data_IF_732528542741
#
_entry.id   IF_732528542741
#
_cell.length_a   1.000
_cell.length_b   1.000
_cell.length_c   1.000
_cell.angle_alpha   90.00
_cell.angle_beta   90.00
_cell.angle_gamma   90.00
#
_symmetry.space_group_name_H-M   'P 1'
#
loop_
_entity.id
_entity.type
_entity.pdbx_description
1 polymer ?
#
# COMPACT_ATOMS: atom_id res chain seq x y z
N UNK A 1 -1.21 34.79 -18.64
CA UNK A 1 -0.34 33.48 -19.98
C UNK A 1 -0.41 32.41 -18.47
N UNK A 2 -1.38 31.58 -19.02
CA UNK A 2 -1.72 30.62 -18.15
C UNK A 2 -0.52 28.92 -18.73
N UNK A 3 0.24 28.95 -18.08
CA UNK A 3 1.42 27.75 -18.17
C UNK A 3 0.62 26.95 -18.02
N UNK A 4 -0.50 25.84 -18.86
CA UNK A 4 -0.79 24.53 -18.56
C UNK A 4 -0.11 23.62 -19.53
N UNK A 5 1.04 22.68 -18.72
CA UNK A 5 1.04 21.66 -19.49
C UNK A 5 0.05 20.75 -19.89
N UNK A 6 -0.80 20.77 -20.60
CA UNK A 6 -1.28 19.96 -21.53
C UNK A 6 -0.95 18.76 -21.99
N UNK A 7 -0.94 17.70 -21.24
CA UNK A 7 -0.85 16.27 -21.77
C UNK A 7 -1.58 16.13 -22.98
N UNK A 8 -0.99 16.13 -24.16
CA UNK A 8 -1.83 15.92 -25.40
C UNK A 8 -1.96 14.42 -24.84
N UNK A 9 -3.98 14.11 -25.02
CA UNK A 9 -4.40 12.96 -25.08
C UNK A 9 -3.85 12.52 -26.70
N UNK A 10 -3.65 11.09 -26.44
CA UNK A 10 -2.66 10.52 -27.70
C UNK A 10 -3.63 10.91 -28.64
N UNK A 11 -3.25 11.40 -29.96
CA UNK A 11 -3.19 11.94 -31.09
C UNK A 11 -3.94 11.16 -32.22
N UNK A 12 -4.35 10.04 -31.77
CA UNK A 12 -5.01 9.45 -33.00
C UNK A 12 -6.08 8.60 -32.21
N UNK A 13 -7.33 8.82 -33.22
CA UNK A 13 -8.67 8.30 -32.77
C UNK A 13 -8.72 6.97 -32.52
N UNK A 14 -8.80 6.21 -31.47
CA UNK A 14 -8.71 5.26 -30.38
C UNK A 14 -10.01 5.89 -29.17
N UNK A 15 -11.20 6.02 -29.48
CA UNK A 15 -12.07 5.93 -28.83
C UNK A 15 -12.34 4.55 -28.42
N UNK A 16 -11.77 3.82 -27.42
CA UNK A 16 -11.87 3.13 -26.15
C UNK A 16 -12.79 2.76 -25.07
N UNK A 17 -13.57 4.06 -24.96
CA UNK A 17 -14.83 4.22 -24.05
C UNK A 17 -15.99 5.11 -24.34
N UNK A 18 -17.29 5.38 -23.98
CA UNK A 18 -18.25 6.24 -24.04
C UNK A 18 -17.89 7.50 -22.61
N UNK A 19 -16.89 7.46 -22.30
CA UNK A 19 -16.85 8.44 -21.26
C UNK A 19 -16.29 9.62 -21.81
N UNK A 20 -16.38 10.89 -21.18
CA UNK A 20 -15.75 11.87 -21.57
C UNK A 20 -15.38 12.76 -20.16
N UNK A 21 -13.88 12.42 -20.37
CA UNK A 21 -13.28 12.50 -19.26
C UNK A 21 -12.60 14.33 -18.83
N UNK A 22 -12.54 14.71 -17.79
CA UNK A 22 -11.87 16.23 -17.21
C UNK A 22 -10.80 16.01 -16.12
N UNK A 23 -9.59 15.61 -16.66
CA UNK A 23 -8.54 16.12 -15.54
C UNK A 23 -8.94 16.57 -14.54
N UNK A 24 -8.68 15.63 -12.62
CA UNK A 24 -8.60 16.37 -11.58
C UNK A 24 -7.22 16.37 -10.85
N UNK A 25 -7.54 17.26 -10.07
CA UNK A 25 -6.77 17.43 -8.60
C UNK A 25 -7.97 16.57 -7.35
N UNK A 26 -7.38 16.10 -6.42
CA UNK A 26 -7.50 14.84 -5.28
C UNK A 26 -6.84 15.19 -4.27
N UNK A 27 -7.87 15.91 -3.13
CA UNK A 27 -7.27 15.87 -1.90
C UNK A 27 -7.46 15.13 -0.92
N UNK A 28 -8.80 14.52 -0.90
CA UNK A 28 -9.20 13.04 -0.18
C UNK A 28 -9.46 12.19 -0.96
N UNK A 29 -8.86 10.72 -1.22
CA UNK A 29 -8.97 9.73 -1.82
C UNK A 29 -10.84 9.58 -2.30
N UNK A 30 -10.54 9.45 -4.14
CA UNK A 30 -11.58 9.30 -4.39
C UNK A 30 -11.56 7.72 -4.93
N UNK A 31 -12.41 6.94 -4.89
CA UNK A 31 -12.74 5.33 -5.43
C UNK A 31 -12.70 5.19 -6.75
N UNK A 32 -11.81 4.95 -7.73
CA UNK A 32 -12.01 4.19 -8.82
C UNK A 32 -12.82 2.89 -9.25
N UNK A 33 -13.94 3.07 -9.61
CA UNK A 33 -14.91 1.77 -10.07
C UNK A 33 -14.56 0.94 -10.56
N UNK A 34 -13.31 1.08 -11.61
CA UNK A 34 -12.84 0.35 -12.50
C UNK A 34 -11.52 -0.55 -11.75
N UNK A 35 -10.74 -0.27 -11.05
CA UNK A 35 -9.59 -1.19 -10.38
C UNK A 35 -9.99 -1.67 -9.14
N UNK A 36 -11.11 -0.80 -8.19
CA UNK A 36 -11.37 -1.20 -7.11
C UNK A 36 -10.76 -0.65 -6.06
N UNK A 37 -9.94 0.67 -6.41
CA UNK A 37 -8.95 1.17 -5.38
C UNK A 37 -9.06 2.56 -5.66
N UNK A 38 -8.16 3.04 -4.42
CA UNK A 38 -8.15 4.65 -4.13
C UNK A 38 -7.47 5.31 -5.29
N UNK A 39 -7.61 6.46 -5.78
CA UNK A 39 -7.20 7.47 -6.80
C UNK A 39 -6.27 8.44 -5.81
N UNK A 40 -4.99 7.89 -5.58
CA UNK A 40 -4.26 8.50 -4.64
C UNK A 40 -2.61 9.08 -5.54
N UNK A 41 -1.81 9.86 -5.25
CA UNK A 41 -0.69 10.27 -5.80
C UNK A 41 -0.40 11.78 -5.82
N UNK A 42 0.84 12.73 -6.77
CA UNK A 42 1.01 13.62 -6.89
C UNK A 42 0.30 14.64 -7.43
N UNK A 43 -0.16 15.33 -7.56
CA UNK A 43 -0.79 16.53 -8.71
C UNK A 43 -2.06 15.98 -9.36
N UNK A 44 -2.37 15.85 -10.66
CA UNK A 44 -3.50 15.93 -11.57
C UNK A 44 -3.19 14.17 -11.76
N UNK A 45 -3.78 13.22 -11.02
CA UNK A 45 -3.93 12.03 -10.87
C UNK A 45 -4.50 11.35 -11.51
N UNK A 46 -6.09 11.52 -11.78
CA UNK A 46 -6.69 11.11 -12.15
C UNK A 46 -7.86 11.86 -12.93
N UNK A 47 -8.86 11.36 -13.68
CA UNK A 47 -9.97 11.68 -14.65
C UNK A 47 -11.52 11.76 -13.68
N UNK A 48 -12.21 12.93 -13.86
CA UNK A 48 -13.85 12.70 -13.39
C UNK A 48 -13.98 12.58 -14.96
N UNK A 49 -15.18 11.18 -15.07
CA UNK A 49 -16.23 11.53 -16.45
C UNK A 49 -17.69 12.83 -16.28
N UNK A 50 -17.58 13.49 -17.08
CA UNK A 50 -18.49 14.48 -16.93
C UNK A 50 -20.13 14.38 -17.23
N UNK A 51 -20.04 13.07 -17.61
CA UNK A 51 -21.45 12.31 -18.10
C UNK A 51 -22.00 11.49 -16.61
N UNK A 52 -21.23 10.57 -16.28
CA UNK A 52 -21.21 9.92 -15.20
C UNK A 52 -21.05 10.31 -13.52
N UNK A 53 -20.03 11.45 -13.57
CA UNK A 53 -19.44 11.92 -12.38
C UNK A 53 -18.69 10.90 -11.51
N UNK A 54 -18.37 10.04 -11.84
CA UNK A 54 -17.33 8.96 -11.48
C UNK A 54 -15.94 9.33 -11.79
N UNK A 55 -14.68 8.72 -10.96
CA UNK A 55 -13.57 9.05 -11.00
C UNK A 55 -12.93 7.69 -11.54
N UNK A 56 -11.36 8.27 -12.23
CA UNK A 56 -11.13 6.80 -12.86
C UNK A 56 -9.53 7.55 -12.85
N UNK A 57 -8.16 6.42 -12.30
CA UNK A 57 -7.02 6.52 -12.55
C UNK A 57 -6.73 6.95 -13.92
N UNK A 58 -5.79 7.88 -14.17
CA UNK A 58 -5.21 8.30 -15.98
C UNK A 58 -4.82 6.61 -16.06
N UNK A 59 -4.35 6.05 -15.85
CA UNK A 59 -3.91 4.80 -16.50
C UNK A 59 -5.41 3.53 -16.53
N UNK A 60 -6.01 3.49 -15.79
CA UNK A 60 -7.15 2.74 -15.73
C UNK A 60 -7.98 2.74 -17.14
N UNK A 61 -8.42 4.48 -17.35
CA UNK A 61 -8.71 4.91 -18.39
C UNK A 61 -8.44 4.77 -19.64
N UNK A 62 -6.85 4.58 -19.81
CA UNK A 62 -6.27 3.80 -21.22
C UNK A 62 -6.93 2.18 -21.22
N UNK A 63 -7.23 1.41 -20.64
CA UNK A 63 -7.28 0.28 -20.66
C UNK A 63 -8.60 -0.28 -20.52
N UNK A 64 -9.51 0.70 -20.51
CA UNK A 64 -11.15 0.72 -20.17
C UNK A 64 -11.77 0.39 -21.80
N UNK A 65 -11.80 -0.48 -22.02
CA UNK A 65 -12.59 -0.94 -23.51
C UNK A 65 -13.67 -1.60 -23.70
N UNK A 66 -14.73 -1.50 -22.98
CA UNK A 66 -15.54 -2.24 -22.93
C UNK A 66 -16.83 -1.54 -22.11
N UNK A 67 -16.59 -0.48 -21.92
CA UNK A 67 -17.97 0.22 -20.57
C UNK A 67 -18.65 1.16 -21.24
N UNK A 68 -19.76 0.92 -21.81
CA UNK A 68 -20.70 1.68 -22.23
C UNK A 68 -20.88 2.83 -20.83
N UNK A 69 -20.67 4.08 -20.79
CA UNK A 69 -20.61 5.23 -19.63
C UNK A 69 -22.38 5.00 -19.12
N UNK A 70 -22.52 4.71 -17.84
CA UNK A 70 -23.59 4.39 -17.49
C UNK A 70 -24.45 5.46 -17.41
N UNK A 71 -23.80 6.81 -17.74
CA UNK A 71 -24.80 8.54 -17.78
C UNK A 71 -25.03 8.76 -16.16
N UNK A 72 -26.02 9.79 -16.10
CA UNK A 72 -26.17 10.38 -15.44
C UNK A 72 -26.92 9.52 -14.07
N UNK A 73 -26.63 10.30 -12.75
CA UNK A 73 -26.66 9.19 -11.69
C UNK A 73 -26.28 8.10 -11.13
N UNK A 74 -24.92 7.61 -11.97
CA UNK A 74 -24.41 6.36 -11.83
C UNK A 74 -22.87 6.32 -11.13
N UNK A 75 -22.69 7.81 -10.74
CA UNK A 75 -21.46 8.27 -10.18
C UNK A 75 -21.37 6.72 -8.46
N UNK A 76 -20.53 6.08 -8.64
CA UNK A 76 -20.15 4.90 -7.21
C UNK A 76 -20.51 5.67 -5.85
N UNK A 77 -21.54 5.02 -5.09
CA UNK A 77 -21.65 5.60 -3.35
C UNK A 77 -20.57 6.16 -3.15
N UNK A 78 -19.30 5.68 -3.00
CA UNK A 78 -17.93 6.36 -2.55
C UNK A 78 -17.52 7.33 -3.04
N UNK A 79 -17.73 7.81 -3.83
CA UNK A 79 -17.57 8.99 -4.82
C UNK A 79 -18.60 10.26 -4.77
N UNK A 80 -19.84 9.87 -3.73
CA UNK A 80 -20.69 11.04 -3.65
C UNK A 80 -20.10 12.12 -2.97
N UNK A 81 -20.34 13.17 -3.50
CA UNK A 81 -20.10 14.73 -2.32
C UNK A 81 -18.46 14.39 -2.21
N UNK A 82 -17.80 13.84 -3.24
CA UNK A 82 -16.14 14.31 -2.97
C UNK A 82 -16.25 15.43 -4.25
N UNK A 83 -15.18 16.53 -3.17
CA UNK A 83 -14.60 17.85 -3.90
C UNK A 83 -13.40 17.27 -4.22
N UNK A 84 -13.38 18.27 -5.79
CA UNK A 84 -12.10 18.23 -6.61
C UNK A 84 -12.10 19.30 -7.25
N UNK A 85 -10.71 19.31 -7.16
CA UNK A 85 -10.21 20.80 -8.00
C UNK A 85 -9.61 20.91 -9.27
N UNK A 86 -9.68 21.69 -9.90
CA UNK A 86 -8.87 22.02 -11.54
C UNK A 86 -7.14 21.55 -11.63
N UNK A 87 -6.96 22.77 -9.94
CA UNK A 87 -5.73 22.61 -10.12
C UNK A 87 -4.75 22.42 -9.22
N UNK A 88 -3.89 22.09 -8.49
CA UNK A 88 -3.15 21.74 -7.32
C UNK A 88 -3.23 22.63 -6.73
N UNK A 89 -3.02 22.41 -4.96
CA UNK A 89 -2.83 23.42 -4.17
C UNK A 89 -1.49 23.34 -3.84
N UNK A 90 -0.51 24.73 -3.61
CA UNK A 90 0.87 24.37 -3.16
C UNK A 90 0.98 23.83 -1.72
N UNK A 91 2.19 22.61 -1.74
CA UNK A 91 2.03 22.15 -0.33
C UNK A 91 2.29 23.15 0.67
N UNK A 92 2.97 23.90 0.30
CA UNK A 92 3.13 25.30 1.24
C UNK A 92 1.56 25.96 2.07
N UNK A 93 0.80 25.31 1.58
CA UNK A 93 -0.98 26.10 1.59
C UNK A 93 -1.57 24.90 1.90
N UNK A 94 -0.97 23.60 2.73
CA UNK A 94 -1.88 22.63 3.01
C UNK A 94 -1.68 22.52 4.80
N UNK A 95 -2.63 22.74 5.18
CA UNK A 95 -3.32 22.83 6.65
C UNK A 95 -2.72 21.22 7.15
N UNK A 96 -2.63 21.09 8.57
CA UNK A 96 -2.62 19.76 9.47
C UNK A 96 -3.86 18.59 8.55
N UNK A 97 -5.10 18.80 8.17
CA UNK A 97 -6.09 18.09 7.89
C UNK A 97 -5.28 17.59 6.30
N UNK A 98 -4.52 18.49 5.40
CA UNK A 98 -4.40 18.02 4.05
C UNK A 98 -2.97 17.38 4.34
N UNK A 99 -2.32 17.03 5.17
CA UNK A 99 -1.09 16.42 5.29
C UNK A 99 -1.26 14.91 6.19
N UNK A 100 -2.45 14.99 6.77
CA UNK A 100 -3.23 13.50 7.86
C UNK A 100 -3.91 12.40 6.07
N UNK A 101 -4.58 13.62 5.63
CA UNK A 101 -5.25 13.03 4.44
C UNK A 101 -4.24 12.32 3.28
N UNK A 102 -3.19 13.05 3.38
CA UNK A 102 -2.08 12.32 2.24
C UNK A 102 -1.43 11.35 3.07
N UNK A 103 -1.11 11.08 4.25
CA UNK A 103 -0.29 10.56 4.77
C UNK A 103 -1.61 9.02 4.39
N UNK A 104 -2.80 9.33 4.73
CA UNK A 104 -4.07 8.16 4.36
C UNK A 104 -3.83 7.75 3.11
N UNK A 105 -3.77 8.77 1.90
CA UNK A 105 -3.41 8.53 0.60
C UNK A 105 -2.22 7.93 0.45
N UNK A 106 -0.98 8.20 0.84
CA UNK A 106 0.35 7.24 0.81
C UNK A 106 0.47 5.97 1.44
N UNK A 107 -0.67 5.54 2.51
CA UNK A 107 -0.24 4.45 3.53
C UNK A 107 0.34 4.96 4.66
N UNK A 108 0.64 5.68 4.69
CA UNK A 108 1.63 5.89 6.15
C UNK A 108 0.43 6.74 7.23
N UNK A 109 -1.34 6.09 6.80
CA UNK A 109 -2.04 6.95 7.89
C UNK A 109 -1.93 6.34 9.22
N UNK A 110 -1.29 5.53 10.04
CA UNK A 110 -0.74 5.03 11.16
C UNK A 110 -0.35 6.87 11.80
N UNK A 111 0.63 6.95 11.23
CA UNK A 111 1.64 8.65 11.47
C UNK A 111 0.36 9.27 11.53
N UNK A 112 -0.25 9.80 10.83
CA UNK A 112 -1.65 11.14 11.32
C UNK A 112 -2.04 11.53 12.67
N UNK A 113 -1.95 10.42 13.76
CA UNK A 113 -2.51 11.24 15.12
C UNK A 113 -1.33 12.22 15.44
N UNK A 114 0.26 11.15 15.19
CA UNK A 114 1.40 11.57 15.59
C UNK A 114 1.38 12.78 14.72
N UNK A 115 1.71 13.38 13.69
CA UNK A 115 1.59 14.58 12.77
C UNK A 115 0.47 14.94 13.26
N UNK A 116 -1.03 15.06 13.55
CA UNK A 116 -1.52 15.83 13.94
C UNK A 116 -1.32 16.58 14.94
N UNK A 117 -1.06 15.64 16.07
CA UNK A 117 -0.90 16.22 17.45
C UNK A 117 0.56 17.28 17.64
N UNK A 118 1.65 17.04 16.48
CA UNK A 118 2.53 17.89 16.48
C UNK A 118 2.56 18.88 15.98
N UNK A 119 1.02 19.24 15.20
CA UNK A 119 0.70 20.04 14.42
C UNK A 119 1.18 20.49 12.59
N UNK A 120 1.46 19.32 12.19
CA UNK A 120 2.79 19.09 10.88
C UNK A 120 1.92 19.81 9.90
N UNK A 121 1.78 20.73 9.44
CA UNK A 121 1.24 21.34 8.26
C UNK A 121 2.33 21.68 7.51
N UNK A 122 1.80 21.69 5.80
CA UNK A 122 2.57 21.72 4.51
C UNK A 122 3.71 22.75 4.70
N UNK A 123 3.99 23.70 5.32
CA UNK A 123 5.70 24.33 5.63
C UNK A 123 6.63 23.41 6.13
N UNK A 124 5.86 22.66 7.64
CA UNK A 124 6.69 21.86 8.09
C UNK A 124 6.96 20.39 7.36
N UNK A 125 6.10 20.22 6.56
CA UNK A 125 6.45 18.62 6.02
C UNK A 125 7.54 19.00 4.57
N UNK A 126 7.69 20.16 4.20
CA UNK A 126 8.69 20.89 3.66
C UNK A 126 9.69 20.61 3.95
N UNK A 127 9.84 20.93 5.13
CA UNK A 127 11.52 21.20 5.81
C UNK A 127 11.84 19.84 6.88
N UNK A 128 10.53 19.01 6.69
CA UNK A 128 10.76 17.46 7.87
C UNK A 128 12.59 17.09 7.08
N UNK A 129 12.90 16.83 8.05
CA UNK A 129 14.53 15.64 8.37
C UNK A 129 14.23 14.19 8.99
N UNK A 130 15.59 13.71 8.38
CA UNK A 130 15.42 12.17 9.31
C UNK A 130 15.72 12.55 10.92
N UNK A 131 16.46 13.69 11.42
CA UNK A 131 16.42 14.22 12.55
C UNK A 131 15.12 14.34 13.62
N UNK A 132 14.29 15.39 12.70
CA UNK A 132 13.49 15.47 13.20
C UNK A 132 12.16 14.70 13.28
N UNK A 133 12.34 13.70 12.68
CA UNK A 133 10.84 12.81 12.51
C UNK A 133 11.41 11.52 14.06
N UNK A 134 13.14 11.34 14.24
CA UNK A 134 13.82 10.77 15.09
C UNK A 134 13.72 11.27 16.29
N UNK A 135 13.28 12.81 16.81
CA UNK A 135 13.11 13.52 18.06
C UNK A 135 11.87 13.25 18.01
N UNK A 136 10.70 13.26 16.95
CA UNK A 136 9.42 13.14 17.25
C UNK A 136 9.09 11.57 17.33
N UNK A 137 9.77 10.64 17.89
CA UNK A 137 9.40 9.18 18.34
C UNK A 137 9.31 8.13 16.97
N UNK A 138 9.82 8.52 16.26
CA UNK A 138 9.98 7.90 14.68
C UNK A 138 11.78 7.35 14.69
N UNK A 139 11.98 5.96 15.87
CA UNK A 139 13.28 5.88 15.49
C UNK A 139 13.46 4.46 14.93
N UNK A 140 12.54 4.06 14.10
CA UNK A 140 12.77 2.92 12.97
C UNK A 140 13.04 3.53 11.80
N UNK A 141 14.31 3.17 11.33
CA UNK A 141 15.13 4.45 10.32
C UNK A 141 14.19 3.96 8.85
N UNK A 142 13.80 2.47 8.48
CA UNK A 142 13.25 2.30 7.58
C UNK A 142 11.88 2.99 7.49
N UNK A 143 11.52 2.91 8.63
CA UNK A 143 10.05 3.64 8.49
C UNK A 143 10.31 5.30 8.87
N UNK A 144 11.51 6.44 9.10
CA UNK A 144 11.27 7.90 8.68
C UNK A 144 11.62 7.01 7.10
N UNK A 145 12.58 6.56 6.59
CA UNK A 145 12.95 6.56 5.07
C UNK A 145 11.74 6.24 4.15
N UNK A 146 10.57 6.04 4.87
CA UNK A 146 9.77 5.54 4.22
C UNK A 146 8.43 6.89 4.07
N UNK A 147 8.82 7.46 4.90
CA UNK A 147 8.04 9.16 5.00
C UNK A 147 8.35 9.99 3.72
N UNK A 148 10.06 9.92 4.09
CA UNK A 148 11.23 10.99 3.77
C UNK A 148 10.78 10.71 2.11
N UNK A 149 10.80 9.38 1.82
CA UNK A 149 10.56 9.02 0.17
C UNK A 149 9.44 9.57 -0.21
N UNK A 150 8.03 9.82 0.55
CA UNK A 150 6.98 9.64 0.02
C UNK A 150 6.91 11.41 -0.23
N UNK A 151 7.76 12.56 0.80
CA UNK A 151 7.81 13.44 0.62
C UNK A 151 8.74 13.61 -0.49
N UNK A 152 9.37 13.03 -0.81
CA UNK A 152 10.74 13.46 -1.83
C UNK A 152 10.25 13.59 -3.08
N UNK A 153 8.73 12.38 -3.11
CA UNK A 153 7.76 12.12 -4.33
C UNK A 153 7.06 12.99 -4.89
N UNK A 154 6.16 13.38 -2.97
CA UNK A 154 4.85 15.04 -3.15
C UNK A 154 5.98 15.95 -3.45
N UNK A 155 6.94 16.28 -3.08
CA UNK A 155 8.30 17.33 -3.91
C UNK A 155 8.47 17.46 -5.32
N UNK A 156 7.59 16.20 -5.86
CA UNK A 156 8.76 16.25 -7.35
C UNK A 156 7.36 16.25 -8.31
N UNK A 157 6.31 16.79 -7.74
CA UNK A 157 4.94 16.32 -8.36
C UNK A 157 4.74 17.48 -10.12
N UNK A 158 5.73 18.23 -10.16
CA UNK A 158 5.95 19.34 -11.61
C UNK A 158 6.24 18.19 -12.30
N UNK A 159 7.10 17.22 -12.02
CA UNK A 159 8.18 16.10 -12.83
C UNK A 159 6.76 15.24 -12.93
N UNK A 160 5.85 14.93 -13.06
CA UNK A 160 4.62 14.18 -13.25
C UNK A 160 4.50 13.34 -14.40
N UNK A 161 5.64 12.08 -14.81
CA UNK A 161 4.97 11.50 -16.17
C UNK A 161 3.84 10.55 -15.84
N UNK A 162 3.23 10.49 -16.87
CA UNK A 162 2.03 9.26 -16.58
C UNK A 162 3.23 8.19 -17.13
N UNK A 163 2.37 6.83 -16.64
CA UNK A 163 3.22 5.51 -16.92
C UNK A 163 3.45 5.70 -18.74
N UNK A 164 4.41 5.70 -19.18
CA UNK A 164 4.32 5.49 -20.31
C UNK A 164 3.77 4.77 -21.43
N UNK A 165 2.79 5.36 -22.52
CA UNK A 165 1.93 5.07 -23.29
C UNK A 165 2.44 3.46 -24.00
N UNK A 166 3.81 3.40 -24.38
CA UNK A 166 4.25 3.15 -25.44
C UNK A 166 4.92 1.38 -24.46
N UNK A 167 5.14 1.75 -23.63
CA UNK A 167 4.75 0.49 -22.64
C UNK A 167 4.14 -0.77 -22.44
N UNK A 168 3.19 0.14 -22.53
CA UNK A 168 1.59 -0.76 -22.10
C UNK A 168 0.82 -1.21 -23.61
N UNK A 169 1.25 -0.78 -25.11
CA UNK A 169 0.57 -1.14 -26.40
C UNK A 169 1.02 -2.73 -26.57
N UNK A 170 2.64 -2.80 -26.06
CA UNK A 170 3.19 -4.09 -26.40
C UNK A 170 2.66 -5.52 -25.79
N UNK A 171 1.98 -5.06 -24.88
CA UNK A 171 1.55 -6.10 -24.00
C UNK A 171 -0.15 -6.73 -23.86
N UNK A 172 -0.57 -5.90 -24.05
CA UNK A 172 -2.21 -5.99 -24.37
C UNK A 172 -3.05 -7.27 -24.54
N UNK A 173 -2.61 -8.86 -24.36
CA UNK A 173 -2.67 -9.73 -24.54
C UNK A 173 -2.57 -10.61 -23.46
N UNK A 174 -1.88 -10.44 -22.48
CA UNK A 174 -1.13 -11.84 -21.81
C UNK A 174 -1.45 -11.30 -20.27
N UNK A 175 -1.80 -10.71 -19.28
CA UNK A 175 -2.11 -10.36 -17.82
C UNK A 175 -2.77 -12.17 -17.24
N UNK A 176 -2.02 -13.10 -17.37
CA UNK A 176 -2.55 -14.53 -16.84
C UNK A 176 -1.98 -14.35 -15.25
N UNK A 177 -1.68 -13.36 -14.52
CA UNK A 177 -1.29 -13.51 -13.36
C UNK A 177 -2.69 -13.82 -12.24
N UNK A 178 -3.85 -13.18 -13.34
CA UNK A 178 -4.87 -13.50 -12.48
C UNK A 178 -4.98 -13.44 -11.04
N UNK A 179 -5.41 -14.10 -9.74
CA UNK A 179 -5.60 -13.86 -8.70
C UNK A 179 -4.12 -14.55 -7.80
N UNK A 180 -3.17 -14.53 -8.64
CA UNK A 180 -1.88 -15.16 -8.21
C UNK A 180 -1.13 -13.57 -7.31
N UNK A 181 -1.58 -12.67 -7.36
CA UNK A 181 -1.15 -11.52 -6.50
C UNK A 181 -1.56 -11.22 -5.11
N UNK A 182 -0.79 -11.36 -4.33
CA UNK A 182 -1.09 -11.62 -2.90
C UNK A 182 -0.86 -10.36 -2.56
N UNK A 183 -1.20 -9.58 -1.64
CA UNK A 183 -1.18 -8.23 -0.77
C UNK A 183 0.26 -8.62 0.09
N UNK A 184 1.15 -8.06 -0.16
CA UNK A 184 2.24 -8.62 0.48
C UNK A 184 2.78 -7.34 1.08
N UNK A 185 3.14 -7.38 2.47
CA UNK A 185 4.20 -6.14 3.33
C UNK A 185 5.15 -6.68 3.02
N UNK A 186 5.97 -5.58 2.83
CA UNK A 186 7.26 -5.53 2.71
C UNK A 186 8.29 -4.30 3.64
N UNK A 187 9.49 -5.27 3.82
CA UNK A 187 10.47 -4.40 5.22
C UNK A 187 11.47 -4.04 4.74
N UNK A 188 11.75 -3.88 3.11
CA UNK A 188 12.83 -3.19 2.16
C UNK A 188 12.05 -2.15 1.34
N UNK A 189 12.75 -0.87 0.90
CA UNK A 189 12.28 -0.79 -0.06
C UNK A 189 12.11 -1.56 -1.56
N UNK A 190 10.62 -1.65 -2.29
CA UNK A 190 10.54 -1.77 -3.27
C UNK A 190 10.03 -1.01 -4.33
N UNK A 191 10.03 -1.23 -5.19
CA UNK A 191 9.96 -0.89 -6.05
C UNK A 191 8.37 -1.24 -7.27
N UNK A 192 7.57 -0.91 -7.78
CA UNK A 192 6.62 -1.50 -8.61
C UNK A 192 7.61 -1.72 -10.07
N UNK A 193 7.07 -2.88 -10.63
CA UNK A 193 8.24 -3.39 -11.79
C UNK A 193 7.36 -3.10 -12.92
N UNK A 194 6.29 -2.50 -12.82
CA UNK A 194 5.46 -1.54 -14.48
C UNK A 194 6.01 -0.19 -14.16
N UNK A 195 5.90 0.28 -13.58
CA UNK A 195 5.92 1.89 -13.73
C UNK A 195 7.39 2.43 -12.69
N UNK A 196 8.15 1.77 -12.09
CA UNK A 196 9.43 1.17 -11.57
C UNK A 196 9.44 2.84 -10.50
N UNK A 197 8.14 3.03 -9.93
CA UNK A 197 7.70 4.01 -8.74
C UNK A 197 7.85 3.33 -7.32
N UNK A 198 7.97 3.93 -6.29
CA UNK A 198 8.12 3.15 -4.85
C UNK A 198 6.63 2.96 -4.39
N UNK A 199 6.73 1.67 -3.91
CA UNK A 199 5.57 1.12 -3.37
C UNK A 199 5.57 1.62 -1.78
N UNK A 200 4.46 2.66 -1.72
CA UNK A 200 4.23 3.23 -0.34
C UNK A 200 3.78 2.40 0.99
N UNK A 201 3.55 3.11 1.99
CA UNK A 201 3.28 2.74 3.18
C UNK A 201 4.74 2.15 4.42
N UNK A 202 3.94 1.15 5.37
CA UNK A 202 4.83 0.70 5.91
C UNK A 202 4.34 -0.77 5.98
N UNK A 203 2.85 -1.39 5.88
CA UNK A 203 2.26 -2.61 5.76
C UNK A 203 1.87 -2.21 4.15
N UNK A 204 1.57 -3.78 3.77
CA UNK A 204 0.61 -4.24 2.53
C UNK A 204 1.06 -3.02 1.66
N UNK A 205 2.00 -2.52 1.10
CA UNK A 205 2.14 -1.59 0.28
C UNK A 205 2.21 -1.48 -1.01
N UNK A 206 2.14 -2.84 -1.40
CA UNK A 206 1.82 -3.75 -3.02
C UNK A 206 1.52 -4.96 -3.05
N UNK A 207 1.30 -5.68 -4.01
CA UNK A 207 0.78 -6.69 -4.42
C UNK A 207 2.42 -7.59 -4.86
N UNK A 208 2.40 -8.69 -4.40
CA UNK A 208 3.36 -9.57 -5.13
C UNK A 208 2.70 -11.41 -6.00
N UNK A 209 3.23 -11.40 -7.42
CA UNK A 209 2.55 -12.43 -7.44
C UNK A 209 3.33 -13.74 -6.80
N UNK A 210 2.76 -15.00 -6.31
CA UNK A 210 2.89 -15.94 -5.52
C UNK A 210 3.73 -16.96 -6.81
N UNK A 211 3.47 -16.71 -7.88
CA UNK A 211 3.86 -17.90 -8.56
C UNK A 211 5.60 -17.03 -9.52
N UNK A 212 5.50 -16.07 -9.70
CA UNK A 212 6.83 -15.67 -10.42
C UNK A 212 7.35 -14.20 -9.71
N UNK A 213 6.79 -13.82 -8.80
CA UNK A 213 7.59 -12.64 -7.87
C UNK A 213 7.11 -11.21 -8.08
N UNK A 214 6.22 -11.45 -9.02
CA UNK A 214 6.96 -9.73 -9.75
C UNK A 214 5.44 -9.06 -8.90
N UNK A 215 6.42 -7.32 -8.39
CA UNK A 215 5.99 -6.64 -7.57
C UNK A 215 4.79 -6.00 -8.22
N UNK A 216 3.76 -5.14 -7.70
CA UNK A 216 3.56 -4.40 -8.01
C UNK A 216 2.98 -3.24 -7.20
N UNK A 217 2.33 -1.84 -7.48
CA UNK A 217 0.99 -1.51 -7.33
C UNK A 217 -0.24 -2.03 -6.97
N UNK A 218 -1.38 -2.06 -6.55
CA UNK A 218 -2.58 -2.31 -6.57
C UNK A 218 -3.37 -1.79 -7.89
N UNK A 219 -3.43 -0.62 -8.04
CA UNK A 219 -4.02 -0.06 -9.61
C UNK A 219 -3.02 -0.85 -10.25
N UNK A 220 -1.44 -0.99 -10.86
CA UNK A 220 -0.69 -1.52 -11.34
C UNK A 220 -0.88 -3.14 -12.19
N UNK A 221 -1.41 -3.42 -10.77
CA UNK A 221 -1.30 -5.48 -11.51
C UNK A 221 -3.05 -5.59 -11.92
N UNK A 222 -3.59 -4.26 -12.22
CA UNK A 222 -5.01 -4.60 -13.34
C UNK A 222 -4.48 -3.90 -14.68
N UNK A 223 -3.42 -3.31 -14.84
CA UNK A 223 -2.87 -3.32 -15.98
C UNK A 223 -1.95 -4.25 -16.88
N UNK A 224 -2.01 -4.74 -18.13
CA UNK A 224 -1.10 -5.82 -18.84
C UNK A 224 0.04 -5.34 -18.53
N UNK A 225 0.90 -6.53 -17.74
CA UNK A 225 2.00 -6.74 -17.91
C UNK A 225 2.95 -8.03 -18.21
N UNK A 226 4.23 -7.95 -17.89
CA UNK A 226 4.96 -9.41 -18.37
C UNK A 226 4.41 -10.67 -18.00
N UNK A 227 4.12 -11.57 -18.85
CA UNK A 227 3.91 -12.83 -18.73
C UNK A 227 4.11 -13.65 -17.59
N UNK A 228 3.15 -14.43 -16.85
CA UNK A 228 3.30 -15.12 -15.73
C UNK A 228 4.50 -16.02 -16.04
N UNK A 229 5.49 -16.46 -15.93
CA UNK A 229 6.61 -17.61 -15.60
C UNK A 229 6.76 -18.29 -14.37
N UNK A 230 6.64 -19.29 -13.84
CA UNK A 230 6.33 -19.46 -12.46
C UNK A 230 8.44 -19.60 -12.41
N UNK A 231 8.40 -18.83 -10.92
CA UNK A 231 9.37 -18.91 -10.23
C UNK A 231 9.82 -20.07 -8.64
N UNK A 232 10.92 -20.74 -8.79
CA UNK A 232 10.96 -21.85 -7.91
C UNK A 232 11.34 -20.98 -6.31
N UNK A 233 11.52 -19.55 -6.57
CA UNK A 233 12.22 -19.37 -5.38
C UNK A 233 11.27 -19.13 -4.29
N UNK A 234 11.94 -18.88 -2.90
CA UNK A 234 11.03 -18.29 -2.10
C UNK A 234 10.42 -16.70 -2.19
N UNK A 235 9.20 -16.28 -1.89
CA UNK A 235 8.71 -14.98 -2.14
C UNK A 235 8.57 -14.15 -0.95
N UNK A 236 8.29 -13.33 -0.80
CA UNK A 236 8.41 -12.43 0.43
C UNK A 236 6.35 -12.77 0.88
N UNK A 237 5.67 -12.95 -0.16
CA UNK A 237 4.32 -13.00 -0.07
C UNK A 237 4.01 -14.53 0.45
N UNK A 238 5.37 -16.09 0.60
CA UNK A 238 5.12 -16.97 1.48
C UNK A 238 4.96 -16.79 2.46
N UNK A 239 4.15 -16.07 3.14
CA UNK A 239 4.27 -15.98 3.93
C UNK A 239 3.96 -16.10 5.50
N UNK A 240 3.52 -16.81 6.25
CA UNK A 240 2.86 -17.53 7.61
C UNK A 240 2.22 -16.35 8.16
N UNK A 241 2.72 -15.26 8.38
CA UNK A 241 2.27 -14.09 9.08
C UNK A 241 2.18 -13.55 7.52
N UNK A 242 0.93 -12.75 7.61
CA UNK A 242 0.27 -12.19 6.91
C UNK A 242 -0.48 -12.77 6.01
N UNK A 243 -0.69 -13.69 6.02
CA UNK A 243 -2.25 -14.53 5.66
C UNK A 243 -3.47 -14.72 6.07
N UNK A 244 -4.32 -14.59 5.34
CA UNK A 244 -5.63 -14.91 5.99
C UNK A 244 -5.60 -15.69 6.88
N UNK A 245 -6.41 -15.61 8.32
CA UNK A 245 -6.67 -16.84 9.45
C UNK A 245 -6.97 -17.54 8.97
N UNK A 246 -7.69 -17.81 7.98
CA UNK A 246 -8.95 -19.14 7.54
C UNK A 246 -7.55 -20.02 6.80
N UNK A 247 -6.93 -19.42 6.03
CA UNK A 247 -5.76 -20.06 5.11
C UNK A 247 -4.53 -20.16 6.05
N UNK A 248 -4.38 -20.14 6.99
CA UNK A 248 -3.47 -20.58 8.17
C UNK A 248 -3.44 -22.14 9.14
N UNK A 249 -2.69 -22.68 9.04
CA UNK A 249 -2.27 -24.01 10.05
C UNK A 249 -3.48 -23.62 10.84
N UNK A 250 -4.53 -24.59 11.89
CA UNK A 250 -5.27 -24.51 13.38
C UNK A 250 -4.85 -25.24 13.69
N UNK A 251 -4.32 -24.91 15.35
CA UNK A 251 -4.26 -25.49 16.14
C UNK A 251 -5.71 -26.30 16.69
N UNK A 252 -5.89 -27.44 17.02
CA UNK A 252 -6.61 -28.36 17.17
C UNK A 252 -7.40 -28.19 18.67
N UNK A 253 -6.73 -27.81 19.38
CA UNK A 253 -6.95 -27.34 20.96
C UNK A 253 -7.56 -26.13 21.27
N UNK A 254 -7.24 -24.63 20.71
CA UNK A 254 -7.08 -23.51 21.12
C UNK A 254 -8.51 -23.21 19.45
N UNK A 255 -8.87 -23.69 18.67
CA UNK A 255 -8.83 -23.25 17.15
C UNK A 255 -8.14 -22.33 16.86
N UNK A 256 -6.83 -21.76 17.32
CA UNK A 256 -6.95 -20.34 16.59
C UNK A 256 -5.44 -20.93 15.68
N UNK A 257 -5.24 -19.84 14.95
CA UNK A 257 -3.70 -20.28 14.10
C UNK A 257 -2.58 -20.60 14.98
N UNK A 258 -2.06 -21.34 14.40
CA UNK A 258 -0.97 -22.29 15.07
C UNK A 258 0.43 -21.30 15.60
N UNK A 259 0.48 -20.11 14.42
CA UNK A 259 2.18 -19.37 14.74
C UNK A 259 1.41 -18.32 15.93
N UNK A 260 -0.01 -18.11 16.30
CA UNK A 260 -0.53 -17.37 17.07
C UNK A 260 -0.27 -17.97 18.51
N UNK A 261 -0.89 -19.17 18.38
CA UNK A 261 -0.75 -19.70 19.61
C UNK A 261 0.50 -20.56 20.61
N UNK A 262 1.59 -20.67 19.40
CA UNK A 262 2.77 -20.95 19.65
C UNK A 262 3.56 -19.67 19.90
N UNK A 263 3.30 -18.32 19.34
CA UNK A 263 4.31 -17.25 19.89
C UNK A 263 4.01 -16.99 21.01
N UNK A 264 2.65 -17.20 21.73
CA UNK A 264 1.96 -16.46 22.84
C UNK A 264 2.47 -17.26 24.36
N UNK A 265 2.20 -18.53 23.50
CA UNK A 265 2.44 -19.69 24.70
C UNK A 265 4.02 -19.60 25.10
N UNK A 266 5.04 -19.21 24.05
CA UNK A 266 6.53 -18.82 24.41
C UNK A 266 6.62 -17.62 25.20
N UNK A 267 5.86 -16.39 24.69
CA UNK A 267 6.35 -15.23 25.05
C UNK A 267 5.63 -15.16 26.91
N UNK A 268 4.47 -16.35 27.10
CA UNK A 268 4.29 -16.32 28.73
C UNK A 268 5.09 -17.20 29.83
N UNK A 269 5.75 -18.12 28.56
CA UNK A 269 6.78 -19.48 29.49
C UNK A 269 8.27 -18.60 29.89
N UNK A 270 8.62 -17.53 28.92
CA UNK A 270 9.58 -16.50 29.20
C UNK A 270 9.52 -15.52 30.32
N UNK A 271 8.03 -15.16 30.29
CA UNK A 271 7.75 -14.44 31.66
C UNK A 271 7.40 -14.88 32.82
N UNK A 272 6.96 -16.32 32.80
CA UNK A 272 6.85 -17.58 34.30
C UNK A 272 8.17 -17.15 34.45
N UNK A 273 9.46 -17.72 33.95
CA UNK A 273 10.81 -17.89 34.13
C UNK A 273 11.17 -16.97 34.45
N UNK A 274 11.21 -15.48 34.23
CA UNK A 274 11.69 -14.32 34.62
C UNK A 274 10.76 -13.60 35.37
N UNK A 275 10.39 -13.11 36.23
CA UNK A 275 9.18 -12.40 37.41
C UNK A 275 9.52 -10.94 37.28
N UNK A 276 10.93 -10.67 36.97
CA UNK A 276 11.11 -9.24 36.53
C UNK A 276 10.57 -8.51 35.36
N UNK A 277 10.39 -9.67 34.18
CA UNK A 277 9.68 -9.24 32.98
C UNK A 277 8.25 -8.66 33.00
N UNK A 278 7.98 -7.49 32.59
CA UNK A 278 6.69 -6.92 31.91
C UNK A 278 6.10 -6.99 30.71
N UNK A 279 5.19 -7.79 30.62
CA UNK A 279 4.31 -8.36 29.27
C UNK A 279 4.34 -6.88 29.11
N UNK A 280 3.50 -5.98 29.56
CA UNK A 280 2.92 -4.31 29.07
C UNK A 280 4.07 -3.71 28.65
N UNK A 281 5.27 -3.85 29.23
CA UNK A 281 6.69 -3.20 28.49
C UNK A 281 6.59 -3.75 27.20
N UNK A 282 7.12 -5.35 26.99
CA UNK A 282 7.33 -5.76 26.06
C UNK A 282 6.20 -5.79 25.01
N UNK A 283 5.27 -5.16 24.50
CA UNK A 283 4.39 -5.00 23.87
C UNK A 283 4.34 -3.33 23.43
N UNK A 284 5.00 -3.06 24.74
CA UNK A 284 5.01 -1.22 24.04
C UNK A 284 6.19 -0.76 23.18
N UNK A 285 7.39 -1.12 22.89
CA UNK A 285 7.99 -1.48 21.68
C UNK A 285 7.89 -2.28 20.86
N UNK A 286 8.34 -2.14 19.54
CA UNK A 286 8.15 -2.52 18.97
C UNK A 286 9.90 -2.89 18.17
N UNK A 287 10.77 -4.09 17.90
CA UNK A 287 11.69 -3.92 17.38
C UNK A 287 11.80 -3.34 16.20
N UNK A 288 13.09 -3.40 15.63
CA UNK A 288 13.30 -3.04 13.78
C UNK A 288 12.88 -3.68 13.14
N UNK A 289 12.61 -3.15 11.85
CA UNK A 289 11.87 -3.57 10.67
C UNK A 289 12.61 -4.59 9.64
N UNK A 290 14.15 -4.31 10.02
CA UNK A 290 15.00 -5.39 9.42
C UNK A 290 15.12 -6.77 10.58
N UNK A 291 14.81 -6.37 11.87
CA UNK A 291 14.63 -7.86 12.68
C UNK A 291 13.59 -8.50 11.82
N UNK A 292 12.24 -7.78 12.19
CA UNK A 292 10.87 -8.43 11.76
C UNK A 292 11.32 -8.98 10.68
N UNK A 293 11.60 -8.30 9.31
CA UNK A 293 12.42 -9.08 8.13
C UNK A 293 12.93 -10.30 8.34
N UNK A 294 14.08 -10.23 8.80
CA UNK A 294 14.93 -11.91 9.57
C UNK A 294 14.34 -13.02 10.22
N UNK A 295 13.22 -12.43 11.24
CA UNK A 295 11.60 -13.13 12.20
C UNK A 295 11.16 -14.18 10.86
N UNK A 296 10.61 -13.02 10.41
CA UNK A 296 9.36 -13.63 9.27
C UNK A 296 10.05 -14.73 8.44
N UNK A 297 11.48 -14.12 8.01
CA UNK A 297 12.00 -15.32 6.34
C UNK A 297 12.52 -16.60 7.88
N UNK A 298 12.83 -16.09 8.96
CA UNK A 298 13.16 -17.93 9.79
C UNK A 298 11.72 -18.44 9.96
N UNK A 299 10.89 -17.63 10.33
CA UNK A 299 9.93 -19.01 10.12
C UNK A 299 9.24 -19.31 8.77
N UNK A 300 9.09 -18.17 7.89
CA UNK A 300 8.57 -19.08 6.76
C UNK A 300 9.35 -20.37 6.02
N UNK A 301 10.72 -20.24 6.32
CA UNK A 301 12.09 -21.33 5.91
C UNK A 301 11.56 -22.31 6.90
N UNK A 302 11.33 -22.40 8.18
CA UNK A 302 10.69 -23.58 9.24
C UNK A 302 9.33 -24.27 8.98
N UNK A 303 9.25 -24.97 9.36
CA UNK A 303 8.09 -26.09 9.70
C UNK A 303 7.59 -25.55 11.26
N UNK A 304 6.26 -24.63 11.19
CA UNK A 304 5.49 -23.93 12.12
C UNK A 304 5.57 -24.70 13.23
N UNK A 305 5.64 -25.93 13.42
CA UNK A 305 4.57 -26.70 14.70
C UNK A 305 6.34 -27.33 14.94
N UNK A 306 7.60 -27.51 14.59
CA UNK A 306 8.63 -27.33 15.33
C UNK A 306 9.52 -26.57 15.14
N UNK A 307 9.43 -25.13 15.14
CA UNK A 307 10.05 -24.01 15.18
C UNK A 307 10.29 -24.05 17.06
N UNK A 308 11.53 -23.59 17.66
CA UNK A 308 12.08 -23.10 18.88
C UNK A 308 11.45 -21.87 19.00
N UNK A 309 11.11 -21.31 19.62
CA UNK A 309 10.75 -20.07 20.00
C UNK A 309 12.20 -19.73 21.47
N UNK A 310 12.43 -20.75 21.95
CA UNK A 310 12.68 -20.16 23.52
C UNK A 310 13.95 -19.57 23.34
N UNK A 311 14.25 -19.36 21.77
CA UNK A 311 15.87 -18.53 21.32
C UNK A 311 15.33 -16.96 21.17
N UNK A 312 13.73 -16.38 20.49
CA UNK A 312 13.92 -15.33 20.53
C UNK A 312 13.55 -14.70 21.97
N UNK A 313 14.11 -13.10 21.62
CA UNK A 313 13.78 -12.19 22.79
C UNK A 313 12.03 -12.17 23.55
N UNK A 314 11.93 -11.35 24.19
CA UNK A 314 10.55 -11.19 24.93
C UNK A 314 9.76 -10.05 23.78
N UNK A 315 10.86 -9.22 23.05
CA UNK A 315 10.39 -7.61 22.62
C UNK A 315 9.99 -8.69 20.83
N UNK A 316 11.10 -9.59 20.46
CA UNK A 316 10.71 -9.75 19.25
C UNK A 316 9.24 -10.79 19.22
N UNK A 317 9.00 -11.50 20.64
CA UNK A 317 8.14 -12.46 20.55
C UNK A 317 6.56 -11.57 20.69
N UNK A 318 7.06 -10.12 20.96
CA UNK A 318 5.78 -9.68 21.39
C UNK A 318 5.41 -8.76 19.82
N UNK A 319 6.53 -8.18 19.77
CA UNK A 319 6.23 -8.00 18.36
C UNK A 319 5.81 -8.93 17.23
N UNK A 320 5.84 -10.17 16.74
CA UNK A 320 5.47 -11.30 16.20
C UNK A 320 4.22 -11.42 16.35
N UNK A 321 3.87 -11.37 17.73
CA UNK A 321 2.43 -11.69 18.21
C UNK A 321 1.85 -10.12 17.49
N UNK A 322 2.09 -8.94 17.42
CA UNK A 322 1.32 -7.87 17.06
C UNK A 322 1.20 -7.90 15.68
N UNK A 323 1.87 -8.00 14.97
CA UNK A 323 2.56 -8.19 13.63
C UNK A 323 1.10 -8.95 12.95
N UNK A 324 1.36 -10.06 13.59
CA UNK A 324 0.42 -11.32 13.20
C UNK A 324 -1.15 -11.14 13.27
N UNK A 325 -1.40 -10.09 14.18
CA UNK A 325 -2.58 -9.83 14.60
C UNK A 325 -3.16 -8.23 14.12
N UNK A 326 -1.82 -7.73 13.54
CA UNK A 326 -1.92 -6.21 13.07
C UNK A 326 -2.41 -6.79 10.96
N UNK A 327 -1.62 -7.48 10.94
CA UNK A 327 -1.56 -7.91 9.49
C UNK A 327 -2.29 -9.12 9.31
N UNK A 328 -3.68 -9.86 9.42
CA UNK A 328 -4.12 -10.53 8.88
C UNK A 328 -4.10 -10.47 7.24
N UNK A 329 -3.80 -11.41 6.61
CA UNK A 329 -4.06 -11.22 5.22
C UNK A 329 -4.76 -10.57 4.88
N UNK A 330 -5.17 -9.55 4.07
CA UNK A 330 -6.30 -8.77 3.71
C UNK A 330 -6.85 -10.26 2.66
N UNK A 331 -7.23 -10.40 3.16
CA UNK A 331 -7.63 -12.12 2.86
C UNK A 331 -8.49 -11.72 0.78
N UNK A 332 -8.67 -12.28 0.06
CA UNK A 332 -8.87 -12.34 -0.97
C UNK A 332 -9.48 -10.88 -1.68
N UNK A 333 -9.26 -9.63 -1.83
CA UNK A 333 -10.42 -8.56 -2.07
C UNK A 333 -10.39 -8.76 -3.58
N UNK A 334 -10.30 -10.13 -4.17
CA UNK A 334 -10.29 -9.49 -5.39
C UNK A 334 -11.55 -11.05 -5.86
N UNK A 335 -11.69 -11.32 -4.90
CA UNK A 335 -12.71 -12.70 -4.70
C UNK A 335 -14.56 -12.21 -4.42
N UNK A 336 -15.84 -11.71 -5.02
CA UNK A 336 -16.73 -12.00 -5.06
C UNK A 336 -17.78 -10.64 -4.82
N UNK A 337 -17.62 -9.62 -5.66
CA UNK A 337 -19.24 -9.84 -6.52
C UNK A 337 -19.46 -8.86 -7.46
#
# INVERSE_FOLDING_TARGET
MANYVSITPPTRANIVSDHKYRLRYFKTPAWCPYCEDYIWGPGNIGYQCTNCGDYFHVECTLVLTSGTCPGLNACHVNNQNLTTYDTSIPINDWTVNDVCEWLAVVNLYRYAPNFQSLKYDGEILLSLTDEQLKHDHIHDVYQRQAILDAIKELKSRETYRPISFERFRTQLSTNNHGDNFICTTFYERRSCDLCEKSLYGIIHQGLQCSRCGLVMHRQCSKLPSKRCVHTNKQLECHTIIGTDFNDQPIDSKTQLPIIITRLCLALENIVADNRTLSLIDAYRFSIESARIAQLRKLINDNDIEKMDFKKMELSELASLVKISLKEPGIGKLISNK
#
